data_IF_744273364000
#
_entry.id   IF_744273364000
#
_cell.length_a   1.000
_cell.length_b   1.000
_cell.length_c   1.000
_cell.angle_alpha   90.00
_cell.angle_beta   90.00
_cell.angle_gamma   90.00
#
_symmetry.space_group_name_H-M   'P 1'
#
loop_
_entity.id
_entity.type
_entity.pdbx_description
1 polymer ?
#
# COMPACT_ATOMS: atom_id res chain seq x y z
N UNK A 1 4.55 24.94 -12.43
CA UNK A 1 5.50 24.31 -11.30
C UNK A 1 5.31 22.96 -10.66
N UNK A 2 5.85 22.20 -10.55
CA UNK A 2 6.21 20.68 -10.60
C UNK A 2 5.49 20.70 -9.02
N UNK A 3 4.30 20.83 -8.50
CA UNK A 3 4.16 20.70 -7.17
C UNK A 3 4.52 19.21 -6.47
N UNK A 4 4.93 19.51 -5.95
CA UNK A 4 6.03 17.97 -4.92
C UNK A 4 4.42 17.37 -4.31
N UNK A 5 4.20 16.38 -4.07
CA UNK A 5 3.29 15.45 -4.20
C UNK A 5 3.54 15.46 -2.48
N UNK A 6 2.49 15.49 -1.76
CA UNK A 6 2.52 15.55 -0.07
C UNK A 6 2.71 13.59 0.45
N UNK A 7 2.97 12.54 -0.64
CA UNK A 7 3.42 11.25 -1.07
C UNK A 7 2.02 10.73 -1.11
N UNK A 8 2.09 9.42 -1.79
CA UNK A 8 1.40 8.13 -1.55
C UNK A 8 1.10 7.54 -0.59
N UNK A 9 -0.47 6.96 -0.72
CA UNK A 9 -0.74 5.98 0.40
C UNK A 9 -1.21 4.80 -0.43
N UNK A 10 -0.16 4.05 -0.37
CA UNK A 10 -0.68 2.62 -1.49
C UNK A 10 -1.48 1.03 -0.66
N UNK A 11 -2.57 1.02 -1.42
CA UNK A 11 -3.43 -0.18 -0.10
C UNK A 11 -3.41 -1.41 -1.62
N UNK A 12 -3.83 -2.60 -1.21
CA UNK A 12 -4.42 -3.65 -1.86
C UNK A 12 -5.64 -3.78 -2.54
N UNK A 13 -5.69 -4.75 -3.81
CA UNK A 13 -7.27 -4.06 -4.00
C UNK A 13 -8.40 -4.77 -3.64
N UNK A 14 -8.23 -5.71 -2.59
CA UNK A 14 -8.83 -6.34 -1.57
C UNK A 14 -9.23 -5.35 -0.32
N UNK A 15 -8.26 -4.86 0.37
CA UNK A 15 -8.44 -3.84 1.53
C UNK A 15 -9.72 -2.29 0.60
N UNK A 16 -8.58 -1.99 -0.59
CA UNK A 16 -9.51 -1.35 -1.07
C UNK A 16 -11.28 -1.56 -1.63
N UNK A 17 -11.36 -2.97 -2.06
CA UNK A 17 -12.59 -3.16 -2.29
C UNK A 17 -13.33 -3.51 -1.04
N UNK A 18 -12.66 -4.38 0.02
CA UNK A 18 -13.47 -4.10 1.25
C UNK A 18 -13.75 -2.83 1.99
N UNK A 19 -13.20 -2.35 2.64
CA UNK A 19 -13.13 -1.59 2.90
C UNK A 19 -13.56 0.22 2.72
N UNK A 20 -13.40 0.31 1.28
CA UNK A 20 -14.03 1.60 0.68
C UNK A 20 -13.22 2.78 0.98
N UNK A 21 -11.80 2.78 1.05
CA UNK A 21 -10.38 3.29 1.75
C UNK A 21 -11.17 5.33 1.05
N UNK A 22 -11.02 5.88 1.99
CA UNK A 22 -11.01 7.64 1.52
C UNK A 22 -9.38 7.91 1.34
N UNK A 23 -8.39 7.41 1.82
CA UNK A 23 -6.87 7.37 2.06
C UNK A 23 -6.64 9.12 2.29
N UNK A 24 -7.45 9.81 3.21
CA UNK A 24 -7.13 11.32 3.17
C UNK A 24 -6.34 11.46 4.72
N UNK A 25 -5.75 12.51 4.43
CA UNK A 25 -4.94 13.15 5.80
C UNK A 25 -6.39 13.72 6.62
N UNK A 26 -6.45 13.35 7.38
CA UNK A 26 -7.45 14.23 8.71
C UNK A 26 -6.94 15.23 10.02
N UNK A 27 -7.39 16.31 10.14
CA UNK A 27 -7.37 16.82 11.27
C UNK A 27 -6.68 18.27 10.56
N UNK A 28 -6.75 19.52 11.25
CA UNK A 28 -6.74 20.72 11.55
C UNK A 28 -5.75 21.17 10.58
N UNK A 29 -4.53 20.96 10.45
CA UNK A 29 -3.32 20.68 10.02
C UNK A 29 -3.04 19.65 8.57
N UNK A 30 -4.17 19.48 8.09
CA UNK A 30 -4.34 18.68 6.61
C UNK A 30 -3.55 19.57 5.99
N UNK A 31 -2.25 19.07 5.43
CA UNK A 31 -1.47 19.78 4.38
C UNK A 31 -1.69 19.08 2.87
N UNK A 32 -1.42 19.42 1.79
CA UNK A 32 -1.59 18.83 0.80
C UNK A 32 -2.16 17.32 0.98
N UNK A 33 -2.90 16.57 0.20
CA UNK A 33 -3.74 15.00 0.24
C UNK A 33 -2.57 13.91 -0.71
N UNK A 34 -2.71 13.24 -0.11
CA UNK A 34 -1.57 12.39 -0.43
C UNK A 34 -2.01 11.72 -1.28
N UNK A 35 -1.41 11.17 -3.28
CA UNK A 35 -2.09 10.01 -3.81
C UNK A 35 -2.61 8.44 -3.53
N UNK A 36 -3.63 8.58 -3.95
CA UNK A 36 -4.49 7.11 -3.50
C UNK A 36 -4.07 6.21 -4.69
N UNK A 37 -2.72 5.14 -3.82
CA UNK A 37 -2.50 4.42 -5.09
C UNK A 37 -3.01 3.14 -4.31
N UNK A 38 -3.57 2.05 -5.44
CA UNK A 38 -4.29 0.96 -5.32
C UNK A 38 -3.65 -0.07 -6.52
N UNK A 39 -2.53 -1.04 -5.88
CA UNK A 39 -2.45 -2.39 -6.39
C UNK A 39 -3.31 -3.43 -6.65
N UNK A 40 -3.61 -3.72 -7.84
CA UNK A 40 -4.62 -4.61 -7.80
C UNK A 40 -4.65 -5.10 -9.72
N UNK A 41 -5.19 -6.48 -9.21
CA UNK A 41 -5.35 -7.26 -11.09
C UNK A 41 -6.43 -7.02 -11.46
N UNK A 42 -7.58 -6.24 -10.97
CA UNK A 42 -8.92 -5.60 -11.19
C UNK A 42 -9.18 -5.05 -11.38
N UNK A 43 -9.15 -3.88 -12.23
CA UNK A 43 -9.84 -2.59 -12.14
C UNK A 43 -11.58 -2.46 -11.63
N UNK A 44 -11.80 -1.77 -11.00
CA UNK A 44 -13.32 -0.99 -10.96
C UNK A 44 -14.13 -0.37 -12.05
N UNK A 45 -15.07 -0.41 -11.91
CA UNK A 45 -16.28 0.04 -13.33
C UNK A 45 -15.93 1.48 -12.89
N UNK A 46 -16.00 2.23 -13.75
CA UNK A 46 -15.84 3.95 -13.16
C UNK A 46 -16.83 4.57 -12.52
N UNK A 47 -18.38 4.09 -12.89
CA UNK A 47 -19.54 4.28 -11.74
C UNK A 47 -19.38 3.08 -10.80
N UNK A 48 -18.27 2.99 -10.23
CA UNK A 48 -18.94 2.14 -8.62
C UNK A 48 -18.66 2.86 -7.76
N UNK A 49 -19.42 2.63 -6.79
CA UNK A 49 -19.54 3.40 -5.54
C UNK A 49 -18.10 3.50 -4.93
N UNK A 50 -17.07 3.93 -5.22
CA UNK A 50 -15.86 3.77 -4.22
C UNK A 50 -15.43 5.58 -4.32
N UNK A 51 -15.48 5.97 -3.18
CA UNK A 51 -14.82 7.39 -2.02
C UNK A 51 -13.73 7.71 -3.33
N UNK A 52 -12.48 6.73 -3.72
CA UNK A 52 -11.62 6.83 -4.75
C UNK A 52 -11.77 7.54 -5.93
N UNK A 53 -13.02 6.79 -6.49
CA UNK A 53 -13.57 7.30 -7.91
C UNK A 53 -14.71 8.46 -7.72
N UNK A 54 -15.49 8.59 -6.54
CA UNK A 54 -16.69 9.36 -6.57
C UNK A 54 -15.83 11.29 -6.06
N UNK A 55 -14.65 10.81 -5.49
CA UNK A 55 -14.39 12.03 -4.13
C UNK A 55 -12.91 12.68 -4.61
N UNK A 56 -12.10 11.51 -5.18
CA UNK A 56 -11.04 12.20 -5.97
C UNK A 56 -10.00 11.54 -6.62
N UNK A 57 -10.73 11.54 -7.90
CA UNK A 57 -10.38 10.91 -9.30
C UNK A 57 -9.03 11.03 -9.55
N UNK A 58 -8.60 12.46 -9.80
CA UNK A 58 -7.61 12.93 -10.44
C UNK A 58 -6.31 12.37 -9.06
N UNK A 59 -6.47 12.19 -7.89
CA UNK A 59 -5.87 12.36 -6.80
C UNK A 59 -6.17 10.59 -6.51
N UNK A 60 -5.76 9.27 -7.87
CA UNK A 60 -6.33 8.10 -7.76
C UNK A 60 -5.47 7.40 -8.69
N UNK A 61 -4.49 6.36 -8.21
CA UNK A 61 -3.91 5.86 -9.03
C UNK A 61 -3.81 4.05 -8.96
N UNK A 62 -4.55 4.35 -9.23
CA UNK A 62 -4.55 2.13 -9.99
C UNK A 62 -3.13 1.78 -10.64
N UNK A 63 -2.58 0.95 -10.04
CA UNK A 63 -1.67 -0.07 -10.59
C UNK A 63 -1.92 -1.42 -11.46
N UNK A 64 -1.48 -1.80 -12.01
CA UNK A 64 -2.41 -3.21 -13.00
C UNK A 64 -1.18 -3.63 -14.00
N UNK A 65 -1.64 -4.70 -14.39
CA UNK A 65 -0.85 -5.44 -15.12
C UNK A 65 -0.88 -4.87 -17.00
N UNK A 66 0.03 -4.63 -17.61
CA UNK A 66 0.04 -3.73 -18.44
C UNK A 66 -1.34 -4.45 -19.57
N UNK A 67 -1.54 -5.51 -19.55
CA UNK A 67 -2.99 -5.85 -19.92
C UNK A 67 -4.38 -5.01 -19.29
N UNK A 68 -4.54 -5.16 -18.38
CA UNK A 68 -5.36 -4.22 -17.39
C UNK A 68 -5.52 -2.53 -18.12
N UNK A 69 -4.29 -2.24 -18.24
CA UNK A 69 -3.88 -0.86 -18.37
C UNK A 69 -4.30 -0.68 -19.83
N UNK A 70 -4.21 -1.91 -20.42
CA UNK A 70 -4.73 -1.50 -21.99
C UNK A 70 -5.73 -1.56 -22.11
N UNK A 71 -6.69 -1.81 -21.01
CA UNK A 71 -8.47 -2.36 -21.46
C UNK A 71 -9.38 -1.11 -21.40
N UNK A 72 -10.46 -1.17 -21.86
CA UNK A 72 -11.41 -0.53 -22.07
C UNK A 72 -12.24 0.39 -21.39
N UNK A 73 -11.81 -0.48 -19.35
CA UNK A 73 -11.95 -0.21 -18.07
C UNK A 73 -10.90 0.42 -17.94
N UNK A 74 -9.62 0.40 -18.22
CA UNK A 74 -8.89 1.62 -18.02
C UNK A 74 -8.75 3.22 -18.52
N UNK A 75 -9.37 2.93 -19.78
CA UNK A 75 -9.49 4.23 -20.64
C UNK A 75 -10.80 5.06 -19.97
N UNK A 76 -11.86 4.03 -19.99
CA UNK A 76 -13.17 5.11 -19.02
C UNK A 76 -12.59 5.25 -17.65
N UNK A 77 -11.81 4.73 -17.20
CA UNK A 77 -11.03 5.82 -15.91
C UNK A 77 -10.12 6.67 -16.06
N UNK A 78 -9.83 6.62 -17.15
CA UNK A 78 -8.65 7.71 -17.20
C UNK A 78 -9.79 9.38 -17.52
N UNK A 79 -10.94 8.64 -18.62
CA UNK A 79 -11.66 9.71 -18.91
C UNK A 79 -12.61 10.40 -17.68
N UNK A 80 -12.52 9.77 -16.57
CA UNK A 80 -13.09 10.29 -15.44
C UNK A 80 -12.07 11.31 -14.51
N UNK A 81 -10.09 11.34 -14.90
CA UNK A 81 -9.34 11.83 -14.07
C UNK A 81 -8.32 10.84 -13.42
N UNK A 82 -9.03 9.39 -13.57
CA UNK A 82 -7.59 8.64 -12.52
C UNK A 82 -6.77 8.14 -13.19
N UNK A 83 -6.16 8.33 -12.87
CA UNK A 83 -4.22 7.45 -13.33
C UNK A 83 -4.72 6.04 -13.22
N UNK A 84 -4.30 5.68 -14.36
CA UNK A 84 -3.93 3.70 -14.54
C UNK A 84 -2.29 3.67 -14.89
N UNK A 85 -1.60 2.89 -13.92
CA UNK A 85 -0.33 2.94 -14.75
C UNK A 85 0.04 1.16 -15.48
N UNK A 86 0.92 0.84 -15.68
CA UNK A 86 0.93 -0.41 -16.21
C UNK A 86 2.29 -0.89 -15.51
N UNK A 87 2.27 -1.96 -14.53
CA UNK A 87 3.37 -2.56 -13.62
C UNK A 87 3.63 -4.30 -14.25
N UNK A 88 4.59 -4.33 -14.76
CA UNK A 88 5.30 -5.59 -15.47
C UNK A 88 5.09 -6.66 -14.20
N UNK A 89 5.22 -7.94 -14.71
CA UNK A 89 5.50 -8.73 -13.76
C UNK A 89 6.92 -8.98 -13.32
N UNK A 90 6.83 -9.23 -12.11
CA UNK A 90 8.01 -9.02 -11.06
C UNK A 90 8.86 -10.63 -11.24
N UNK A 91 10.21 -10.84 -10.96
CA UNK A 91 11.23 -11.76 -11.25
C UNK A 91 10.09 -13.53 -10.53
N UNK A 92 8.98 -13.24 -9.60
CA UNK A 92 8.81 -14.34 -9.03
C UNK A 92 7.17 -14.32 -9.56
N UNK A 93 6.81 -13.57 -10.83
CA UNK A 93 5.52 -13.88 -11.10
C UNK A 93 4.06 -12.98 -10.33
N UNK A 94 4.59 -12.29 -9.26
CA UNK A 94 3.98 -11.36 -8.64
C UNK A 94 4.42 -9.55 -9.61
N UNK A 95 3.85 -8.75 -8.52
CA UNK A 95 4.15 -7.44 -9.27
C UNK A 95 5.60 -6.92 -9.14
N UNK A 96 5.94 -6.32 -9.99
CA UNK A 96 7.42 -5.96 -9.48
C UNK A 96 7.74 -4.53 -8.90
N UNK A 97 7.37 -4.65 -8.06
CA UNK A 97 7.58 -3.68 -6.90
C UNK A 97 8.37 -2.72 -7.24
N UNK A 98 9.77 -3.47 -7.36
CA UNK A 98 11.38 -2.06 -7.30
C UNK A 98 10.59 -1.00 -8.99
N UNK A 99 9.89 -1.39 -9.88
CA UNK A 99 9.27 -0.80 -11.12
C UNK A 99 8.41 0.26 -10.13
N UNK A 100 7.32 -0.41 -9.35
CA UNK A 100 6.19 0.06 -8.47
C UNK A 100 7.00 1.30 -8.07
N UNK A 101 7.75 1.09 -6.85
CA UNK A 101 8.44 2.48 -6.03
C UNK A 101 8.96 3.52 -7.23
N UNK A 102 9.69 3.28 -8.38
CA UNK A 102 10.40 4.01 -9.28
C UNK A 102 9.23 4.69 -9.98
N UNK A 103 8.07 4.35 -10.37
CA UNK A 103 7.10 4.69 -10.89
C UNK A 103 6.30 5.82 -9.86
N UNK A 104 6.46 5.82 -8.27
CA UNK A 104 5.86 6.14 -7.48
C UNK A 104 6.87 7.59 -7.57
N UNK A 105 7.96 7.23 -7.84
CA UNK A 105 8.76 8.81 -7.49
C UNK A 105 9.20 9.66 -8.88
N UNK A 106 9.23 8.51 -10.26
CA UNK A 106 9.68 9.62 -11.18
C UNK A 106 8.01 9.85 -11.85
N UNK A 107 7.50 9.14 -11.85
CA UNK A 107 5.96 9.81 -12.73
C UNK A 107 5.27 10.10 -12.10
N UNK A 108 5.00 10.15 -10.69
CA UNK A 108 3.83 10.59 -9.40
C UNK A 108 4.88 11.70 -8.37
N UNK A 109 6.02 12.00 -8.88
CA UNK A 109 7.02 12.52 -7.82
C UNK A 109 6.19 12.50 -6.31
N UNK A 110 6.17 11.43 -5.84
CA UNK A 110 6.11 10.76 -4.15
C UNK A 110 7.66 10.39 -3.66
N UNK A 111 8.04 11.35 -2.95
CA UNK A 111 9.39 10.80 -2.51
C UNK A 111 8.79 9.97 -1.21
N UNK A 112 8.01 9.73 -0.83
CA UNK A 112 7.66 8.94 0.55
C UNK A 112 5.96 8.09 0.25
N UNK A 113 5.96 6.89 0.09
CA UNK A 113 5.02 6.60 0.44
C UNK A 113 4.28 5.12 1.32
N UNK A 114 3.63 5.29 1.95
CA UNK A 114 2.66 4.86 3.40
C UNK A 114 2.18 3.57 2.32
N UNK A 115 2.73 2.25 3.10
CA UNK A 115 1.48 1.10 2.50
C UNK A 115 0.38 0.95 3.90
N UNK A 116 -0.65 0.89 3.96
CA UNK A 116 -2.01 0.80 4.57
C UNK A 116 -2.67 0.01 4.55
N UNK A 117 -1.54 -1.09 4.27
CA UNK A 117 -3.13 -2.32 3.90
C UNK A 117 -2.74 -3.74 3.12
N UNK A 118 -3.32 -4.63 3.37
CA UNK A 118 -3.15 -5.89 3.63
C UNK A 118 -2.45 -7.01 3.64
N UNK A 119 -2.33 -7.76 4.48
CA UNK A 119 -1.31 -8.62 4.72
C UNK A 119 -0.05 -8.99 4.27
N UNK A 120 -0.95 -9.64 3.26
CA UNK A 120 -0.51 -9.97 1.57
C UNK A 120 0.76 -9.00 1.35
N UNK A 121 -0.05 -7.30 0.58
CA UNK A 121 0.93 -6.47 -0.13
C UNK A 121 2.24 -5.85 1.04
N UNK A 122 1.76 -5.85 2.61
CA UNK A 122 2.57 -5.46 3.60
C UNK A 122 3.69 -6.46 3.08
N UNK A 123 3.55 -7.82 3.73
CA UNK A 123 4.51 -9.06 3.54
C UNK A 123 5.48 -9.18 2.15
N UNK A 124 4.69 -9.45 1.35
CA UNK A 124 5.44 -8.99 -0.04
C UNK A 124 6.44 -7.75 -0.19
N UNK A 125 6.07 -6.64 0.09
CA UNK A 125 6.95 -5.23 0.28
C UNK A 125 8.12 -5.80 1.03
N UNK A 126 7.92 -6.37 2.34
CA UNK A 126 8.90 -6.73 3.18
C UNK A 126 9.97 -7.60 2.46
N UNK A 127 9.02 -8.73 2.60
CA UNK A 127 9.95 -9.69 1.61
C UNK A 127 11.16 -9.49 0.26
N UNK A 128 10.39 -8.12 -0.04
CA UNK A 128 11.18 -7.88 -1.55
C UNK A 128 12.36 -7.05 -1.07
N UNK A 129 12.41 -6.42 0.84
CA UNK A 129 13.63 -5.74 1.25
C UNK A 129 13.41 -4.44 0.72
N UNK A 130 12.03 -3.71 0.42
CA UNK A 130 11.55 -2.67 0.30
C UNK A 130 10.74 -1.60 1.50
N UNK A 131 11.27 -2.11 2.07
CA UNK A 131 10.35 -1.49 3.72
C UNK A 131 11.54 -0.83 4.57
N UNK A 132 11.21 0.85 4.84
CA UNK A 132 12.15 1.21 5.89
C UNK A 132 12.24 1.16 6.95
N UNK A 133 10.79 1.53 7.19
CA UNK A 133 10.35 1.51 8.62
C UNK A 133 9.22 0.48 8.44
N UNK A 134 8.64 -0.21 9.33
CA UNK A 134 7.60 -0.70 10.10
C UNK A 134 6.99 -0.31 11.16
N UNK A 135 5.36 0.22 11.42
CA UNK A 135 4.92 0.55 12.43
C UNK A 135 3.80 -0.10 12.79
N UNK A 136 3.94 -0.37 14.05
CA UNK A 136 2.87 -1.11 14.37
C UNK A 136 1.96 -0.82 15.71
N UNK A 137 0.87 -0.67 15.21
CA UNK A 137 -0.11 0.11 16.34
C UNK A 137 -0.79 -1.01 17.21
N UNK A 138 -0.27 -1.22 18.28
CA UNK A 138 -1.05 -2.33 19.30
C UNK A 138 -2.33 -1.68 19.74
N UNK A 139 -3.38 -2.39 19.76
CA UNK A 139 -4.75 -1.81 20.83
C UNK A 139 -4.95 -2.82 22.21
N UNK A 140 -4.90 -2.08 23.10
CA UNK A 140 -5.14 -3.23 24.38
C UNK A 140 -6.36 -3.65 24.62
N UNK A 141 -6.88 -4.36 23.44
CA UNK A 141 -8.19 -4.88 23.30
C UNK A 141 -7.98 -6.45 22.73
N UNK A 142 -8.57 -7.52 23.44
CA UNK A 142 -8.75 -8.68 22.67
C UNK A 142 -10.25 -8.96 21.64
N UNK A 143 -9.74 -9.67 20.94
CA UNK A 143 -10.96 -9.50 20.00
C UNK A 143 -11.79 -11.17 20.00
N UNK A 144 -10.47 -12.52 20.18
CA UNK A 144 -10.75 -13.02 20.57
C UNK A 144 -11.58 -14.25 19.32
N UNK A 145 -11.54 -13.74 17.97
CA UNK A 145 -11.56 -14.29 17.37
C UNK A 145 -11.20 -15.13 16.22
N UNK A 146 -11.70 -16.45 16.18
CA UNK A 146 -10.95 -17.37 15.37
C UNK A 146 -10.50 -16.85 14.10
N UNK A 147 -11.69 -16.24 12.95
CA UNK A 147 -12.01 -15.75 12.03
C UNK A 147 -10.84 -14.20 12.00
N UNK A 148 -10.40 -13.53 12.87
CA UNK A 148 -9.91 -12.61 12.86
C UNK A 148 -8.78 -12.29 11.33
N UNK A 149 -8.87 -11.54 11.03
CA UNK A 149 -7.79 -11.63 9.63
C UNK A 149 -5.96 -11.44 10.59
N UNK A 150 -5.37 -11.84 10.17
CA UNK A 150 -3.59 -11.67 10.72
C UNK A 150 -3.06 -10.66 10.23
N UNK A 151 -2.08 -10.35 11.22
CA UNK A 151 -1.50 -9.19 10.64
C UNK A 151 -0.75 -9.18 9.03
N UNK A 152 -0.25 -10.21 8.88
CA UNK A 152 0.60 -10.65 7.50
C UNK A 152 0.12 -12.19 7.75
N UNK A 153 -0.05 -12.23 6.26
CA UNK A 153 -0.77 -13.69 5.52
C UNK A 153 0.12 -13.83 3.91
N UNK A 154 -0.08 -15.31 3.64
CA UNK A 154 0.66 -15.38 2.12
C UNK A 154 1.74 -16.41 2.23
N UNK A 155 2.47 -16.33 3.44
CA UNK A 155 3.95 -17.62 3.81
C UNK A 155 3.21 -19.01 3.46
N UNK A 156 4.31 -19.47 3.18
CA UNK A 156 4.09 -21.08 3.58
C UNK A 156 4.62 -21.05 5.24
N UNK A 157 4.80 -22.24 5.75
CA UNK A 157 4.47 -21.96 7.54
C UNK A 157 6.13 -22.51 7.35
N UNK A 158 7.23 -21.84 7.76
CA UNK A 158 8.61 -21.34 7.83
C UNK A 158 9.28 -21.91 8.83
N UNK A 159 10.33 -22.31 9.71
CA UNK A 159 11.08 -21.99 10.29
C UNK A 159 11.65 -20.95 10.88
N UNK A 160 11.76 -20.23 12.49
CA UNK A 160 12.30 -19.53 12.80
C UNK A 160 13.52 -18.95 12.25
N UNK A 161 14.17 -19.81 12.15
CA UNK A 161 15.41 -19.44 10.93
C UNK A 161 15.58 -18.65 9.92
N UNK A 162 14.22 -18.97 9.36
CA UNK A 162 13.95 -18.10 8.22
C UNK A 162 12.78 -16.83 8.13
N UNK A 163 12.62 -16.73 9.16
CA UNK A 163 11.67 -15.53 9.63
C UNK A 163 12.14 -14.04 9.41
N UNK A 164 11.62 -13.58 9.12
CA UNK A 164 11.70 -11.72 8.66
C UNK A 164 12.14 -11.11 10.27
N UNK A 165 13.67 -11.00 10.41
CA UNK A 165 14.04 -10.38 11.63
C UNK A 165 13.77 -8.79 11.31
N UNK A 166 13.35 -7.96 12.57
CA UNK A 166 13.19 -6.88 12.67
C UNK A 166 14.01 -6.34 14.02
N UNK A 167 14.16 -5.10 13.76
CA UNK A 167 14.73 -4.28 15.22
C UNK A 167 13.57 -3.01 15.46
N UNK A 168 13.92 -3.52 16.91
CA UNK A 168 12.58 -1.92 17.49
C UNK A 168 13.36 -1.24 17.29
N UNK A 169 13.06 0.11 16.87
CA UNK A 169 13.82 1.41 16.82
C UNK A 169 13.14 2.86 17.71
N UNK A 170 12.24 2.35 17.92
CA UNK A 170 11.05 2.88 19.19
C UNK A 170 9.85 2.73 19.47
N UNK A 171 9.29 3.01 20.90
CA UNK A 171 8.36 2.30 21.23
C UNK A 171 7.90 3.45 22.43
N UNK A 172 6.73 3.90 21.99
CA UNK A 172 5.89 4.41 22.86
C UNK A 172 4.35 4.66 23.16
N UNK A 173 3.60 5.01 23.97
CA UNK A 173 2.36 5.07 24.37
C UNK A 173 1.51 6.34 23.56
N UNK A 174 0.52 6.06 23.14
CA UNK A 174 -0.43 7.05 22.89
C UNK A 174 -1.98 6.53 22.70
N UNK A 175 -1.90 7.60 24.04
CA UNK A 175 -3.47 6.94 25.12
C UNK A 175 -2.97 5.91 25.48
N UNK A 176 -3.69 5.06 25.20
CA UNK A 176 -3.82 3.43 25.59
C UNK A 176 -2.98 2.39 24.42
N UNK A 177 -2.88 3.12 23.46
CA UNK A 177 -2.37 2.22 22.67
C UNK A 177 -0.44 2.08 22.09
N UNK A 178 -0.38 1.03 21.95
CA UNK A 178 1.49 0.87 21.77
C UNK A 178 1.83 0.86 20.65
N UNK A 179 2.24 1.91 20.26
CA UNK A 179 3.32 2.34 19.21
C UNK A 179 4.83 1.56 19.04
N UNK A 180 4.84 0.87 18.00
CA UNK A 180 6.34 0.22 18.00
C UNK A 180 6.59 0.77 16.89
N UNK A 181 8.10 1.20 16.67
CA UNK A 181 8.64 1.43 15.11
C UNK A 181 9.97 0.83 15.20
N UNK A 182 9.72 -0.02 13.55
CA UNK A 182 10.44 -1.54 13.48
C UNK A 182 11.25 -1.05 12.22
N UNK A 183 12.21 -1.69 11.94
CA UNK A 183 12.95 -1.47 10.68
C UNK A 183 13.60 -3.00 10.38
N UNK A 184 13.41 -3.52 9.28
CA UNK A 184 14.44 -4.65 8.76
C UNK A 184 15.35 -4.46 9.27
N UNK A 185 16.24 -5.55 9.63
CA UNK A 185 17.60 -6.05 9.61
C UNK A 185 17.88 -6.56 7.97
N UNK A 186 18.90 -5.74 7.85
CA UNK A 186 19.26 -5.95 6.61
C UNK A 186 19.66 -8.13 6.63
N UNK A 187 19.27 -8.38 5.85
CA UNK A 187 19.60 -9.79 5.50
C UNK A 187 21.56 -9.78 5.74
N UNK A 188 21.84 -10.55 6.34
CA UNK A 188 23.52 -10.45 6.49
C UNK A 188 23.95 -11.26 5.04
N UNK A 189 24.62 -10.50 4.13
CA UNK A 189 24.81 -10.58 2.39
C UNK A 189 26.14 -11.60 2.88
N UNK A 190 25.17 -12.82 2.47
CA UNK A 190 26.18 -14.07 2.60
C UNK A 190 27.21 -14.13 1.11
#
# INVERSE_FOLDING_TARGET
>A
GIGLCGGAILVGGGTFRTDNPQLTVRGENAGPQPLACVLTSRLPQPDADFHLLKDRPEQTVFMVSPAAAASTTAKALRDIGVRVLALGPGMHGGPDFPNLLRAVWEELHCPYMLCEGGGHLALSLLEAGLVDDFRLHLAPMILGDEDALPLFSGRAPLSLEEALRMRVSNTHLCGEDIHIHLRPLEAAKA
#
